data_IF_311785768203
#
_entry.id   IF_311785768203
#
_cell.length_a   1.000
_cell.length_b   1.000
_cell.length_c   1.000
_cell.angle_alpha   90.00
_cell.angle_beta   90.00
_cell.angle_gamma   90.00
#
_symmetry.space_group_name_H-M   'P 1'
#
loop_
_entity.id
_entity.type
_entity.pdbx_description
1 polymer ?
#
# COMPACT_ATOMS: atom_id res chain seq x y z
N UNK A 1 12.89 35.42 -4.21
CA UNK A 1 13.52 34.12 -3.16
C UNK A 1 12.23 33.24 -2.44
N UNK A 2 11.53 32.19 -3.59
CA UNK A 2 10.57 31.13 -2.97
C UNK A 2 11.33 30.42 -1.76
N UNK A 3 10.60 30.33 -0.49
CA UNK A 3 11.14 29.39 0.64
C UNK A 3 10.97 27.91 0.16
N UNK A 4 12.03 27.44 0.40
CA UNK A 4 12.86 25.75 0.28
C UNK A 4 11.51 25.61 1.68
N UNK A 5 10.44 24.44 0.89
CA UNK A 5 10.16 24.01 2.05
C UNK A 5 11.15 22.54 2.08
N UNK A 6 11.84 22.44 3.62
CA UNK A 6 11.77 21.68 4.52
C UNK A 6 11.38 20.16 4.29
N UNK A 7 11.79 19.19 3.57
CA UNK A 7 11.44 17.90 2.94
C UNK A 7 11.44 17.31 4.68
N UNK A 8 10.59 17.36 4.78
CA UNK A 8 10.47 16.02 6.41
C UNK A 8 10.87 15.10 6.11
N UNK A 9 12.36 14.36 6.91
CA UNK A 9 13.16 13.40 6.25
C UNK A 9 12.00 11.70 6.54
N UNK A 10 12.61 10.71 5.85
CA UNK A 10 11.79 9.63 5.87
C UNK A 10 11.12 8.82 7.37
N UNK A 11 11.84 9.53 8.33
CA UNK A 11 11.62 9.04 9.36
C UNK A 11 10.66 9.78 10.53
N UNK A 12 10.18 10.87 9.61
CA UNK A 12 9.33 11.79 10.20
C UNK A 12 8.02 11.35 9.88
N UNK A 13 8.06 10.58 8.51
CA UNK A 13 6.77 10.63 8.12
C UNK A 13 6.21 8.86 8.66
N UNK A 14 7.29 8.03 9.20
CA UNK A 14 6.76 7.11 9.76
C UNK A 14 6.16 7.69 11.29
N UNK A 15 7.27 8.42 12.06
CA UNK A 15 6.27 9.27 13.27
C UNK A 15 4.78 10.17 13.02
N UNK A 16 4.37 10.01 11.84
CA UNK A 16 3.34 10.64 12.19
C UNK A 16 2.45 9.79 11.30
N UNK A 17 2.69 8.61 10.84
CA UNK A 17 1.93 7.43 10.62
C UNK A 17 1.23 6.78 12.26
N UNK A 18 2.63 6.88 13.28
CA UNK A 18 2.39 6.37 14.45
C UNK A 18 1.91 7.04 15.24
N UNK A 19 1.60 8.50 15.10
CA UNK A 19 0.59 9.30 15.64
C UNK A 19 -0.62 9.33 15.40
N UNK A 20 -0.98 8.87 14.14
CA UNK A 20 -1.98 8.56 13.27
C UNK A 20 -2.81 7.24 14.02
N UNK A 21 -2.27 6.36 13.54
CA UNK A 21 -2.38 5.06 14.51
C UNK A 21 -2.86 4.91 15.76
N UNK A 22 -2.03 6.35 16.78
CA UNK A 22 -2.47 6.32 18.26
C UNK A 22 -3.57 6.79 18.40
N UNK A 23 -4.75 7.39 17.34
CA UNK A 23 -5.90 8.59 17.22
C UNK A 23 -6.92 7.67 16.94
N UNK A 24 -7.23 6.66 16.41
CA UNK A 24 -8.36 5.75 15.68
C UNK A 24 -8.44 4.47 16.77
N UNK A 25 -7.76 4.49 18.42
CA UNK A 25 -8.13 3.25 19.10
C UNK A 25 -9.70 3.10 19.04
N UNK A 26 -10.64 2.42 18.64
CA UNK A 26 -11.94 2.53 19.11
C UNK A 26 -12.28 1.94 19.62
N UNK A 27 -12.23 1.73 21.54
CA UNK A 27 -12.89 0.91 22.50
C UNK A 27 -14.17 0.56 22.21
N UNK A 28 -13.80 -1.02 22.03
CA UNK A 28 -15.28 -1.51 22.14
C UNK A 28 -15.26 -2.71 23.42
N UNK A 29 -16.28 -2.51 24.51
CA UNK A 29 -15.72 -3.68 25.13
C UNK A 29 -16.10 -4.63 25.13
N UNK A 30 -15.58 -6.19 24.97
CA UNK A 30 -16.56 -7.12 24.94
C UNK A 30 -16.22 -8.15 26.34
N UNK A 31 -17.04 -8.46 26.92
CA UNK A 31 -17.95 -9.21 27.82
C UNK A 31 -17.18 -10.39 27.89
N UNK A 32 -16.56 -11.14 28.58
CA UNK A 32 -15.92 -12.45 28.71
C UNK A 32 -14.77 -12.47 29.75
N UNK A 33 -14.86 -13.69 30.58
CA UNK A 33 -13.63 -13.92 31.35
C UNK A 33 -12.22 -13.55 30.94
N UNK A 34 -11.80 -12.50 31.31
CA UNK A 34 -10.43 -12.57 30.63
C UNK A 34 -9.16 -13.40 30.12
N UNK A 35 -9.10 -13.78 28.94
CA UNK A 35 -7.98 -14.78 28.69
C UNK A 35 -6.72 -14.44 28.99
N UNK A 36 -5.81 -15.17 30.12
CA UNK A 36 -4.65 -15.10 30.14
C UNK A 36 -3.73 -14.35 28.62
N UNK A 37 -2.80 -13.30 29.19
CA UNK A 37 -2.17 -12.95 28.26
C UNK A 37 -1.21 -13.60 27.19
N UNK A 38 -0.81 -14.65 27.82
CA UNK A 38 0.46 -15.59 27.41
C UNK A 38 -0.07 -16.54 26.82
N UNK A 39 -1.69 -17.05 26.73
CA UNK A 39 -2.61 -17.04 25.76
C UNK A 39 -2.87 -16.57 24.81
N UNK A 40 -3.21 -15.66 24.67
CA UNK A 40 -3.31 -14.66 23.97
C UNK A 40 -2.50 -14.39 22.51
N UNK A 41 -1.11 -14.04 23.33
CA UNK A 41 0.19 -14.28 22.76
C UNK A 41 0.24 -15.27 21.59
N UNK A 42 0.11 -16.58 22.70
CA UNK A 42 0.54 -17.90 21.89
C UNK A 42 -0.28 -17.73 20.44
N UNK A 43 -1.77 -17.49 20.75
CA UNK A 43 -2.86 -17.94 19.76
C UNK A 43 -2.47 -17.01 18.60
N UNK A 44 -1.60 -15.57 18.77
CA UNK A 44 -1.68 -14.57 17.79
C UNK A 44 -0.57 -15.47 16.51
N UNK A 45 0.55 -15.54 17.88
CA UNK A 45 1.87 -16.09 17.09
C UNK A 45 1.48 -17.60 16.15
N UNK A 46 0.91 -18.35 17.10
CA UNK A 46 0.22 -19.56 16.07
C UNK A 46 -0.35 -19.51 14.70
N UNK A 47 -1.51 -18.87 15.07
CA UNK A 47 -2.35 -18.42 14.06
C UNK A 47 -1.50 -17.52 12.89
N UNK A 48 -0.22 -16.90 12.70
CA UNK A 48 0.74 -16.19 11.87
C UNK A 48 2.00 -18.01 11.09
N UNK A 49 2.24 -18.49 12.41
CA UNK A 49 2.73 -19.54 12.36
C UNK A 49 1.88 -20.87 10.68
N UNK A 50 0.80 -20.50 11.17
CA UNK A 50 -0.54 -21.06 10.40
C UNK A 50 -0.83 -21.07 9.37
N UNK A 51 -0.42 -20.00 9.28
CA UNK A 51 -1.31 -19.16 7.61
C UNK A 51 0.17 -19.48 6.30
N UNK A 52 -1.31 -20.04 5.60
CA UNK A 52 -0.96 -20.19 4.41
C UNK A 52 -0.78 -19.28 3.30
N UNK A 53 -0.60 -19.66 1.71
CA UNK A 53 -0.83 -18.41 0.71
C UNK A 53 -2.21 -18.22 0.56
N UNK A 54 -3.17 -19.17 0.30
CA UNK A 54 -4.62 -19.40 0.76
C UNK A 54 -5.42 -18.06 1.35
N UNK A 55 -6.33 -17.31 0.11
CA UNK A 55 -7.40 -16.57 0.77
C UNK A 55 -7.67 -16.65 2.22
N UNK A 56 -8.45 -17.67 2.13
CA UNK A 56 -9.38 -18.40 3.55
C UNK A 56 -8.48 -18.77 4.69
N UNK A 57 -7.33 -18.87 4.52
CA UNK A 57 -6.18 -18.86 5.71
C UNK A 57 -5.68 -17.75 6.17
N UNK A 58 -5.48 -16.54 5.17
CA UNK A 58 -5.13 -15.32 5.31
C UNK A 58 -6.16 -14.56 6.57
N UNK A 59 -7.53 -14.50 5.80
CA UNK A 59 -8.70 -14.26 6.51
C UNK A 59 -8.46 -15.05 7.81
N UNK A 60 -8.67 -15.91 8.11
CA UNK A 60 -8.67 -16.58 9.35
C UNK A 60 -7.72 -16.01 10.12
N UNK A 61 -6.34 -15.95 9.80
CA UNK A 61 -5.23 -15.47 10.48
C UNK A 61 -5.51 -13.77 10.94
N UNK A 62 -6.09 -12.96 10.11
CA UNK A 62 -6.33 -11.58 10.42
C UNK A 62 -7.46 -12.07 11.49
N UNK A 63 -8.64 -12.59 11.18
CA UNK A 63 -9.37 -12.39 12.11
C UNK A 63 -9.14 -12.92 13.77
N UNK A 64 -8.04 -13.75 13.95
CA UNK A 64 -7.81 -14.20 15.36
C UNK A 64 -6.63 -13.45 15.46
N UNK A 65 -5.62 -12.92 14.85
CA UNK A 65 -4.98 -11.65 15.29
C UNK A 65 -6.17 -10.63 15.88
N UNK A 66 -6.99 -10.10 15.02
CA UNK A 66 -7.87 -9.08 15.72
C UNK A 66 -8.37 -9.55 16.53
N UNK A 67 -9.11 -11.07 16.99
CA UNK A 67 -9.63 -10.70 18.29
C UNK A 67 -8.57 -10.77 19.08
N UNK A 68 -7.67 -11.35 19.07
CA UNK A 68 -6.40 -11.06 20.19
C UNK A 68 -5.96 -9.68 20.35
N UNK A 69 -6.29 -8.86 20.02
CA UNK A 69 -6.09 -7.09 20.17
C UNK A 69 -7.43 -6.74 20.78
N UNK A 70 -8.38 -7.40 20.57
CA UNK A 70 -9.81 -6.81 21.39
C UNK A 70 -9.81 -7.43 22.69
N UNK A 71 -9.42 -8.36 23.21
CA UNK A 71 -9.40 -9.35 24.15
C UNK A 71 -8.66 -9.35 25.30
N UNK A 72 -7.16 -8.24 24.76
CA UNK A 72 -6.23 -8.05 25.07
C UNK A 72 -6.49 -6.84 26.51
N UNK A 73 -5.92 -6.71 28.01
CA UNK A 73 -6.39 -6.18 28.72
C UNK A 73 -5.31 -5.09 27.99
N UNK A 74 -5.48 -3.62 28.66
CA UNK A 74 -5.11 -2.20 28.38
C UNK A 74 -3.65 -1.96 28.57
N UNK A 75 -3.34 -2.54 29.61
CA UNK A 75 -1.69 -2.60 30.27
C UNK A 75 -1.11 -3.77 29.16
N UNK A 76 -1.24 -4.81 28.30
CA UNK A 76 -0.38 -5.32 27.86
C UNK A 76 0.77 -4.33 27.17
N UNK A 77 1.84 -5.68 27.15
CA UNK A 77 3.55 -5.67 26.25
C UNK A 77 2.98 -5.37 24.93
N UNK A 78 3.43 -3.92 24.25
CA UNK A 78 2.89 -3.70 23.21
C UNK A 78 3.97 -4.17 21.39
N UNK A 79 4.75 -5.18 22.49
CA UNK A 79 5.49 -5.62 21.69
C UNK A 79 4.95 -7.19 20.97
N UNK A 80 4.08 -7.82 22.17
CA UNK A 80 3.26 -9.18 21.56
C UNK A 80 3.91 -9.98 21.45
N UNK A 81 5.44 -10.31 22.77
CA UNK A 81 6.39 -11.33 22.78
C UNK A 81 5.88 -12.67 21.88
N UNK A 82 6.69 -13.48 21.06
CA UNK A 82 6.39 -14.68 20.86
C UNK A 82 6.54 -15.56 22.15
N UNK A 83 5.68 -16.62 22.71
CA UNK A 83 6.29 -17.38 23.60
C UNK A 83 7.46 -18.30 23.52
N UNK A 84 8.03 -18.55 22.70
CA UNK A 84 8.89 -19.02 22.44
C UNK A 84 10.63 -18.35 21.98
N UNK A 85 10.34 -17.80 21.46
CA UNK A 85 11.29 -16.74 20.96
C UNK A 85 11.51 -15.40 21.38
N UNK A 86 10.85 -14.79 22.31
CA UNK A 86 9.82 -13.49 22.86
C UNK A 86 10.21 -12.90 21.69
N UNK A 87 10.68 -13.02 20.19
CA UNK A 87 9.99 -11.89 19.58
C UNK A 87 9.33 -10.97 19.55
N UNK A 88 9.38 -9.86 18.87
CA UNK A 88 7.49 -9.26 18.46
C UNK A 88 6.96 -9.44 17.70
N UNK A 89 5.55 -9.39 17.49
CA UNK A 89 4.82 -10.13 17.01
C UNK A 89 4.85 -8.93 15.43
N UNK A 90 5.17 -8.09 15.69
CA UNK A 90 5.70 -7.39 14.29
C UNK A 90 7.04 -8.05 13.62
N UNK A 91 7.81 -8.29 14.55
CA UNK A 91 8.71 -9.03 13.80
C UNK A 91 8.95 -10.40 13.12
N UNK A 92 7.80 -11.04 13.78
CA UNK A 92 7.59 -12.15 13.25
C UNK A 92 6.86 -11.86 12.36
N UNK A 93 5.60 -10.94 11.85
CA UNK A 93 5.16 -10.78 11.06
C UNK A 93 5.86 -10.76 9.94
N UNK A 94 7.06 -9.89 10.14
CA UNK A 94 8.09 -9.51 8.68
C UNK A 94 8.63 -10.98 8.67
N UNK A 95 8.80 -11.60 9.21
CA UNK A 95 9.85 -13.47 9.21
C UNK A 95 9.10 -14.06 8.14
N UNK A 96 7.76 -14.11 8.33
CA UNK A 96 6.41 -14.81 7.92
C UNK A 96 5.70 -13.95 6.68
N UNK A 97 6.25 -13.48 6.11
CA UNK A 97 6.23 -12.46 5.39
C UNK A 97 4.60 -11.91 5.37
N UNK A 98 3.95 -11.68 6.21
CA UNK A 98 2.51 -11.85 6.52
C UNK A 98 2.41 -9.88 6.80
N UNK A 99 2.09 -9.42 5.67
CA UNK A 99 2.33 -7.90 5.64
C UNK A 99 0.63 -7.29 6.20
N UNK A 100 0.35 -8.27 5.89
CA UNK A 100 -1.19 -7.60 5.90
C UNK A 100 -1.89 -7.74 7.59
N UNK A 101 -0.54 -9.17 8.54
CA UNK A 101 -1.12 -8.68 9.96
C UNK A 101 -0.27 -7.64 10.55
N UNK A 102 1.52 -7.44 9.55
CA UNK A 102 2.04 -6.67 9.87
C UNK A 102 1.68 -5.07 10.35
N UNK A 103 0.99 -4.51 8.97
CA UNK A 103 -0.17 -3.58 8.83
C UNK A 103 -1.14 -3.89 9.64
N UNK A 104 -2.08 -4.68 9.98
CA UNK A 104 -2.51 -4.61 10.92
C UNK A 104 -2.54 -4.55 12.89
N UNK A 105 -1.02 -4.86 13.00
CA UNK A 105 -0.34 -4.99 14.38
C UNK A 105 0.00 -3.28 14.33
N UNK A 106 0.62 -2.65 13.40
CA UNK A 106 1.19 -1.25 13.70
C UNK A 106 -0.41 -0.65 13.73
N UNK A 107 -1.50 -0.89 13.21
CA UNK A 107 -2.56 -0.04 13.20
C UNK A 107 -3.40 -0.24 14.88
N UNK A 108 -2.82 -1.04 15.37
CA UNK A 108 -3.06 -1.08 16.86
C UNK A 108 -2.15 -0.82 17.93
N UNK A 109 -0.80 0.17 17.08
CA UNK A 109 0.09 0.29 18.08
C UNK A 109 1.06 -0.52 18.55
N UNK A 110 1.03 -2.13 18.03
CA UNK A 110 2.27 -2.80 18.55
C UNK A 110 3.59 -1.89 18.05
N UNK A 111 4.06 -2.48 18.87
CA UNK A 111 5.94 -1.99 18.87
C UNK A 111 6.43 -3.63 18.37
N UNK A 112 7.87 -2.56 17.71
CA UNK A 112 9.01 -3.79 18.27
C UNK A 112 9.39 -4.19 19.59
N UNK A 113 10.20 -5.39 20.29
CA UNK A 113 10.80 -5.11 21.07
C UNK A 113 12.20 -4.73 21.63
N UNK A 114 12.38 -4.13 20.55
CA UNK A 114 13.65 -3.44 20.49
C UNK A 114 14.45 -2.68 19.22
N UNK A 115 15.81 -1.91 19.24
CA UNK A 115 16.13 -1.50 18.02
C UNK A 115 16.94 -2.79 17.34
N UNK A 116 17.29 -3.81 17.91
CA UNK A 116 17.94 -4.48 17.20
C UNK A 116 16.81 -5.47 16.07
N UNK A 117 15.49 -5.83 16.49
CA UNK A 117 14.62 -6.30 15.64
C UNK A 117 14.23 -5.03 14.23
N UNK A 118 13.93 -3.67 14.99
CA UNK A 118 13.88 -2.80 14.03
C UNK A 118 15.06 -2.39 12.44
N UNK A 119 16.34 -2.41 13.22
CA UNK A 119 17.74 -2.78 11.87
C UNK A 119 17.84 -4.02 11.65
N UNK A 120 17.07 -5.20 12.11
CA UNK A 120 17.35 -6.39 11.62
C UNK A 120 16.24 -6.24 10.17
N UNK A 121 15.54 -5.58 9.91
CA UNK A 121 14.51 -5.43 9.17
C UNK A 121 14.83 -4.37 7.89
N UNK A 122 16.16 -3.49 8.39
CA UNK A 122 16.62 -2.97 7.23
C UNK A 122 17.05 -3.80 5.47
N UNK A 123 17.29 -5.04 5.43
CA UNK A 123 17.32 -6.20 4.30
C UNK A 123 16.31 -5.91 3.95
N UNK A 124 15.27 -5.80 4.21
CA UNK A 124 13.68 -6.09 3.84
C UNK A 124 12.88 -4.49 3.14
N UNK A 125 13.59 -3.58 3.44
CA UNK A 125 13.40 -2.45 3.02
C UNK A 125 13.21 -1.65 2.21
N UNK A 126 13.80 -2.41 0.57
CA UNK A 126 13.76 -2.07 -0.62
C UNK A 126 13.20 -2.72 -1.45
N UNK A 127 12.73 -3.94 -0.76
CA UNK A 127 12.15 -5.42 -2.35
C UNK A 127 10.68 -5.25 -1.26
N UNK A 128 10.44 -5.24 -0.38
CA UNK A 128 8.99 -5.68 0.19
C UNK A 128 8.44 -4.28 0.88
N UNK A 129 9.19 -3.02 1.13
CA UNK A 129 8.17 -1.98 1.49
C UNK A 129 6.91 -1.65 0.98
N UNK A 130 6.77 -1.85 -0.48
CA UNK A 130 5.78 -1.51 -1.14
C UNK A 130 4.63 -2.49 -0.80
N UNK A 131 4.73 -3.84 -0.66
CA UNK A 131 3.60 -5.25 -0.15
C UNK A 131 3.27 -4.31 0.84
N UNK A 132 4.31 -3.83 2.33
CA UNK A 132 3.78 -3.52 3.62
C UNK A 132 3.04 -2.03 3.49
N UNK A 133 3.20 -0.97 2.04
CA UNK A 133 3.00 0.52 2.12
C UNK A 133 1.31 0.15 1.38
N UNK A 134 1.18 -0.95 0.53
CA UNK A 134 0.27 -1.55 0.34
C UNK A 134 -0.69 -2.33 1.02
N UNK A 135 -0.51 -2.74 1.98
CA UNK A 135 -1.12 -3.34 3.08
C UNK A 135 -1.60 -2.59 4.16
N UNK A 136 -0.37 -1.64 4.35
CA UNK A 136 -0.99 -0.63 5.52
C UNK A 136 -1.74 0.56 5.29
N UNK A 137 -2.08 0.73 3.67
CA UNK A 137 -2.95 1.99 2.93
C UNK A 137 -4.29 1.24 2.96
N UNK A 138 -4.14 -0.34 2.52
CA UNK A 138 -5.74 -1.06 2.97
C UNK A 138 -5.90 -1.24 4.25
N UNK A 139 -5.40 -1.37 5.68
CA UNK A 139 -5.57 -1.54 6.57
C UNK A 139 -6.11 0.09 7.27
N UNK A 140 -4.77 0.61 7.11
CA UNK A 140 -5.20 1.92 7.53
C UNK A 140 -6.44 3.03 6.99
N UNK A 141 -6.92 2.65 6.34
CA UNK A 141 -7.67 3.85 5.65
C UNK A 141 -9.05 2.58 6.05
N UNK A 142 -9.39 1.26 6.16
CA UNK A 142 -10.59 0.91 6.60
C UNK A 142 -11.55 1.33 5.38
N UNK A 143 -11.68 1.53 4.34
CA UNK A 143 -12.56 2.06 3.32
C UNK A 143 -12.44 1.12 2.50
N UNK A 144 -13.46 0.21 2.34
CA UNK A 144 -13.75 -0.31 0.59
C UNK A 144 -13.47 0.38 -0.13
N UNK A 145 -12.46 0.57 -1.48
CA UNK A 145 -12.02 1.90 -2.50
C UNK A 145 -11.15 2.98 -1.80
N UNK A 146 -10.91 2.66 -0.68
CA UNK A 146 -9.89 4.21 -0.50
C UNK A 146 -8.79 4.64 -1.65
N UNK A 147 -8.14 3.48 -1.90
CA UNK A 147 -6.68 3.82 -3.22
C UNK A 147 -7.86 4.21 -3.92
N UNK A 148 -9.16 3.85 -4.82
CA UNK A 148 -9.76 4.71 -5.73
C UNK A 148 -10.15 5.92 -5.75
N UNK A 149 -10.57 6.33 -4.23
CA UNK A 149 -10.93 7.91 -4.43
C UNK A 149 -9.43 8.57 -3.73
N UNK A 150 -8.24 7.79 -3.92
CA UNK A 150 -7.01 8.34 -3.83
C UNK A 150 -7.21 8.71 -5.26
N UNK A 151 -6.89 7.94 -5.76
CA UNK A 151 -6.09 7.90 -7.63
C UNK A 151 -7.01 9.26 -7.94
N UNK A 152 -8.64 9.23 -7.56
CA UNK A 152 -9.02 10.36 -8.04
C UNK A 152 -8.84 11.63 -7.78
N UNK A 153 -8.77 11.84 -6.56
CA UNK A 153 -7.95 13.23 -6.33
C UNK A 153 -6.27 13.45 -6.82
N UNK A 154 -5.89 12.47 -7.10
CA UNK A 154 -4.57 12.55 -8.03
C UNK A 154 -4.47 12.91 -9.41
N UNK A 155 -5.63 12.26 -9.99
CA UNK A 155 -5.91 12.46 -11.48
C UNK A 155 -6.38 13.87 -11.69
N UNK A 156 -5.89 14.14 -12.92
CA UNK A 156 -6.80 15.67 -13.84
C UNK A 156 -7.06 15.38 -15.29
N UNK A 157 -7.84 16.50 -15.66
CA UNK A 157 -7.39 16.27 -16.80
C UNK A 157 -6.83 17.75 -17.55
N UNK A 158 -6.27 17.25 -18.56
CA UNK A 158 -5.29 18.49 -19.45
C UNK A 158 -6.34 19.45 -19.63
N UNK A 159 -7.57 19.38 -19.62
CA UNK A 159 -8.41 20.45 -20.62
C UNK A 159 -9.96 20.45 -19.30
N UNK A 160 -10.47 21.80 -18.99
CA UNK A 160 -11.62 21.22 -17.85
C UNK A 160 -12.34 20.65 -19.03
N UNK A 161 -13.21 19.72 -18.22
CA UNK A 161 -14.09 18.63 -19.32
C UNK A 161 -15.34 18.37 -17.71
N UNK A 162 -16.20 18.71 -18.54
CA UNK A 162 -17.65 17.90 -17.61
C UNK A 162 -17.86 16.35 -17.94
N UNK A 163 -18.26 15.61 -16.54
CA UNK A 163 -18.01 14.40 -16.24
C UNK A 163 -16.72 13.81 -16.37
N UNK A 164 -15.98 14.52 -16.18
CA UNK A 164 -14.34 13.93 -16.13
C UNK A 164 -14.13 12.81 -14.82
N UNK A 165 -14.78 13.26 -13.32
CA UNK A 165 -14.85 12.85 -12.26
C UNK A 165 -15.42 11.47 -12.17
N UNK A 166 -16.80 11.17 -12.75
CA UNK A 166 -17.57 10.61 -13.13
C UNK A 166 -16.95 9.14 -14.27
N UNK A 167 -16.07 10.06 -15.51
CA UNK A 167 -15.18 8.76 -16.13
C UNK A 167 -14.35 8.38 -15.46
N UNK A 168 -13.38 8.85 -14.65
CA UNK A 168 -12.31 8.34 -14.05
C UNK A 168 -12.67 7.20 -13.07
N UNK A 169 -13.80 7.68 -12.42
CA UNK A 169 -14.27 6.44 -11.28
C UNK A 169 -14.90 5.29 -11.54
N UNK A 170 -15.46 5.77 -13.19
CA UNK A 170 -15.46 4.22 -13.70
C UNK A 170 -14.52 3.52 -14.70
N UNK A 171 -13.67 4.02 -14.51
CA UNK A 171 -12.15 3.29 -15.05
C UNK A 171 -11.65 2.78 -14.10
N UNK A 172 -11.41 3.19 -12.96
CA UNK A 172 -10.67 2.60 -11.56
C UNK A 172 -11.75 1.34 -11.17
N UNK A 173 -13.15 1.82 -11.13
CA UNK A 173 -13.65 0.93 -10.41
C UNK A 173 -13.40 -0.30 -11.88
N UNK A 174 -13.71 0.27 -13.46
CA UNK A 174 -13.60 -1.38 -14.22
C UNK A 174 -12.35 -2.13 -13.72
N UNK A 175 -11.00 -1.15 -14.04
CA UNK A 175 -9.48 -1.90 -13.13
C UNK A 175 -9.67 -2.99 -11.88
N UNK A 176 -10.17 -2.06 -11.01
CA UNK A 176 -10.55 -2.87 -9.55
C UNK A 176 -11.37 -4.00 -9.58
N UNK A 177 -12.39 -4.49 -10.82
CA UNK A 177 -12.98 -5.71 -10.77
C UNK A 177 -12.36 -6.83 -11.12
N UNK A 178 -10.81 -6.41 -11.55
CA UNK A 178 -9.85 -7.77 -11.94
C UNK A 178 -9.20 -7.89 -10.36
N UNK A 179 -8.78 -8.72 -10.14
CA UNK A 179 -7.81 -8.90 -8.79
C UNK A 179 -6.41 -8.37 -8.63
N UNK A 180 -5.57 -8.76 -9.80
CA UNK A 180 -4.45 -8.27 -10.52
C UNK A 180 -4.27 -6.62 -10.79
N UNK A 181 -5.28 -6.08 -11.42
CA UNK A 181 -5.35 -5.11 -11.38
C UNK A 181 -5.40 -3.90 -10.50
N UNK A 182 -6.76 -4.09 -9.74
CA UNK A 182 -6.64 -4.10 -8.28
C UNK A 182 -5.19 -3.85 -7.36
N UNK A 183 -4.53 -4.80 -7.21
CA UNK A 183 -3.43 -5.14 -6.71
C UNK A 183 -2.47 -3.38 -7.83
N UNK A 184 -2.75 -3.20 -8.54
CA UNK A 184 -1.89 -2.23 -9.35
C UNK A 184 -2.23 -0.73 -8.92
N UNK A 185 -3.93 -0.92 -8.83
CA UNK A 185 -4.14 0.35 -8.24
C UNK A 185 -3.67 0.70 -6.93
N UNK A 186 -3.87 -0.26 -5.99
CA UNK A 186 -3.65 -0.02 -4.36
C UNK A 186 -2.37 0.26 -4.32
N UNK A 187 -1.08 -0.27 -5.32
CA UNK A 187 0.23 0.07 -5.00
C UNK A 187 0.12 1.37 -5.69
N UNK A 188 -0.37 1.42 -6.54
CA UNK A 188 0.15 3.20 -6.79
C UNK A 188 -0.55 4.43 -6.07
N UNK A 189 -1.73 3.85 -5.73
CA UNK A 189 -2.20 4.50 -4.47
C UNK A 189 -1.31 4.54 -2.85
N UNK A 190 -0.36 4.00 -2.92
CA UNK A 190 1.10 4.33 -1.96
C UNK A 190 2.26 5.25 -2.51
N UNK A 191 1.66 6.09 -3.76
CA UNK A 191 3.00 7.12 -4.14
C UNK A 191 2.09 8.46 -3.71
N UNK A 192 2.23 9.20 -2.93
CA UNK A 192 1.57 10.40 -2.56
C UNK A 192 2.12 11.61 -3.05
N UNK A 193 2.83 11.25 -4.35
CA UNK A 193 3.23 12.36 -5.25
C UNK A 193 2.67 12.35 -6.78
N UNK A 194 2.10 10.75 -6.50
CA UNK A 194 1.83 10.47 -7.79
C UNK A 194 0.34 11.73 -8.39
N UNK A 195 0.66 11.52 -9.83
CA UNK A 195 0.07 12.69 -10.39
C UNK A 195 -0.49 11.85 -11.70
N UNK A 196 -1.94 11.97 -12.00
CA UNK A 196 -2.24 11.05 -13.08
C UNK A 196 -2.96 12.01 -14.14
N UNK A 197 -2.36 12.69 -15.22
CA UNK A 197 -3.04 13.67 -16.50
C UNK A 197 -3.82 12.91 -17.76
N UNK A 198 -4.66 13.07 -17.85
CA UNK A 198 -5.91 12.43 -18.68
C UNK A 198 -5.70 13.82 -19.91
N UNK A 199 -5.63 13.44 -21.28
CA UNK A 199 -5.49 14.61 -22.42
C UNK A 199 -6.56 13.54 -22.92
N UNK A 200 -8.08 14.00 -23.06
CA UNK A 200 -9.23 13.88 -24.00
C UNK A 200 -9.43 14.35 -25.03
N UNK A 201 -8.45 15.11 -25.83
CA UNK A 201 -8.71 15.79 -26.86
C UNK A 201 -7.22 15.28 -27.42
N UNK A 202 -6.57 14.13 -27.29
CA UNK A 202 -5.17 13.97 -27.81
C UNK A 202 -5.41 13.06 -28.04
N UNK A 203 -4.89 12.22 -29.21
CA UNK A 203 -4.22 10.96 -29.61
C UNK A 203 -3.04 10.41 -29.09
N UNK A 204 -2.30 11.01 -28.93
CA UNK A 204 -0.94 11.11 -27.98
C UNK A 204 -0.33 11.78 -27.03
N UNK A 205 0.29 11.15 -26.01
CA UNK A 205 1.32 11.92 -24.97
C UNK A 205 1.68 12.83 -24.94
N UNK A 206 2.09 13.04 -26.07
CA UNK A 206 3.60 14.30 -26.59
C UNK A 206 3.24 15.96 -26.10
N UNK A 207 1.91 15.69 -26.72
CA UNK A 207 1.33 17.17 -25.73
C UNK A 207 1.15 18.22 -24.83
N UNK A 208 1.94 16.45 -23.50
CA UNK A 208 1.40 16.41 -22.19
C UNK A 208 2.95 16.05 -21.86
N UNK A 209 4.08 15.66 -22.41
CA UNK A 209 5.12 15.31 -21.51
C UNK A 209 6.21 16.14 -22.46
N UNK A 210 6.09 17.18 -23.58
CA UNK A 210 6.98 17.75 -24.41
C UNK A 210 7.81 16.61 -24.88
N UNK A 211 7.80 15.68 -25.33
CA UNK A 211 8.78 14.44 -25.82
C UNK A 211 8.92 14.71 -27.59
N UNK A 212 9.90 14.67 -27.64
CA UNK A 212 10.20 14.92 -29.47
C UNK A 212 9.90 13.87 -30.34
N UNK A 213 9.87 12.61 -30.20
CA UNK A 213 10.27 11.92 -31.26
C UNK A 213 8.99 10.50 -31.15
N UNK A 214 8.59 9.67 -29.94
CA UNK A 214 7.73 8.54 -30.20
C UNK A 214 6.28 8.91 -30.43
N UNK A 215 5.14 8.05 -30.91
CA UNK A 215 3.95 8.47 -30.47
C UNK A 215 3.48 7.23 -29.98
N UNK A 216 3.24 8.27 -28.62
CA UNK A 216 2.91 7.03 -27.13
C UNK A 216 1.71 7.44 -26.42
N UNK A 217 0.80 6.48 -26.14
CA UNK A 217 -0.44 6.86 -26.06
C UNK A 217 -0.60 6.55 -24.76
N UNK A 218 0.30 6.11 -23.89
CA UNK A 218 0.67 6.55 -22.68
C UNK A 218 2.33 7.05 -22.35
N UNK A 219 2.47 7.41 -20.99
CA UNK A 219 3.59 7.63 -20.48
C UNK A 219 3.47 7.47 -18.92
N UNK A 220 4.58 7.03 -18.33
CA UNK A 220 5.00 6.62 -17.07
C UNK A 220 6.19 7.14 -16.73
N UNK A 221 6.19 8.14 -15.77
CA UNK A 221 7.90 9.17 -15.47
C UNK A 221 8.17 8.92 -13.94
N UNK A 222 8.93 8.28 -13.59
CA UNK A 222 9.37 7.37 -12.75
C UNK A 222 9.35 8.36 -11.73
N UNK A 223 10.90 9.43 -12.58
CA UNK A 223 11.31 10.21 -11.43
C UNK A 223 10.26 11.41 -11.17
N UNK A 224 9.57 11.55 -11.55
CA UNK A 224 7.88 12.66 -11.51
C UNK A 224 7.37 12.44 -10.87
N UNK A 225 7.22 10.96 -10.61
CA UNK A 225 5.92 10.10 -10.30
C UNK A 225 4.49 10.86 -10.99
N UNK A 226 4.87 10.87 -12.74
CA UNK A 226 3.63 11.21 -13.08
C UNK A 226 3.53 9.96 -14.22
N UNK A 227 2.06 10.02 -13.96
CA UNK A 227 1.07 8.93 -15.25
C UNK A 227 0.61 10.25 -16.47
N UNK A 228 0.92 10.23 -17.73
CA UNK A 228 0.20 10.26 -18.68
C UNK A 228 -0.86 9.69 -19.78
N UNK A 229 -1.99 9.60 -19.96
CA UNK A 229 -2.95 9.18 -20.81
C UNK A 229 -3.55 9.92 -21.84
N UNK A 230 -2.99 9.56 -23.00
CA UNK A 230 -4.15 10.09 -24.48
C UNK A 230 -5.14 9.45 -24.39
N UNK A 231 -6.40 9.78 -24.06
CA UNK A 231 -7.93 9.23 -23.67
C UNK A 231 -8.97 9.63 -24.62
N UNK A 232 -8.40 10.08 -25.80
CA UNK A 232 -9.53 10.39 -26.97
C UNK A 232 -9.06 9.50 -28.06
N UNK A 233 -9.63 8.11 -26.84
CA UNK A 233 -9.92 7.11 -27.56
C UNK A 233 -10.65 5.77 -27.58
N UNK A 234 -11.23 5.24 -28.06
CA UNK A 234 -12.35 3.95 -27.33
C UNK A 234 -11.66 3.21 -25.38
N UNK A 235 -13.09 3.11 -25.19
CA UNK A 235 -12.60 2.86 -23.57
C UNK A 235 -12.28 1.59 -23.53
N UNK A 236 -11.74 0.66 -23.95
CA UNK A 236 -11.08 -0.42 -23.53
C UNK A 236 -9.60 -0.18 -24.23
N UNK A 237 -9.10 0.72 -24.78
CA UNK A 237 -7.82 1.19 -25.45
C UNK A 237 -7.08 2.11 -24.34
N UNK A 238 -8.14 3.05 -23.28
CA UNK A 238 -7.75 3.49 -22.71
C UNK A 238 -7.53 2.68 -21.32
N UNK A 239 -8.58 2.05 -21.42
CA UNK A 239 -8.50 0.98 -19.89
C UNK A 239 -6.82 0.47 -19.47
N UNK A 240 -6.94 -0.17 -21.14
CA UNK A 240 -5.82 -1.36 -21.11
C UNK A 240 -4.01 -0.23 -21.39
N UNK A 241 -3.93 0.88 -21.83
CA UNK A 241 -3.31 1.89 -21.45
C UNK A 241 -2.80 2.63 -20.09
N UNK A 242 -4.10 2.82 -19.47
CA UNK A 242 -4.37 3.03 -17.67
C UNK A 242 -3.33 2.23 -17.37
N UNK A 243 -3.64 0.92 -17.18
CA UNK A 243 -3.11 -0.39 -16.56
C UNK A 243 -1.89 -0.57 -17.08
N UNK A 244 -1.79 -0.49 -18.66
CA UNK A 244 -0.01 -0.80 -18.97
C UNK A 244 0.85 0.23 -18.06
N UNK A 245 0.35 1.56 -17.88
CA UNK A 245 1.19 2.37 -17.72
C UNK A 245 1.42 2.32 -15.70
N UNK A 246 0.20 2.11 -14.94
CA UNK A 246 -0.10 1.68 -13.76
C UNK A 246 1.00 0.51 -13.37
N UNK A 247 1.41 -0.56 -14.19
CA UNK A 247 2.11 -1.58 -14.43
C UNK A 247 3.29 -0.96 -14.61
N UNK A 248 4.30 -0.22 -14.70
CA UNK A 248 5.36 0.36 -14.95
C UNK A 248 5.58 0.98 -13.72
N UNK A 249 4.17 2.11 -13.34
CA UNK A 249 4.89 2.73 -11.91
C UNK A 249 4.62 1.22 -10.50
N UNK A 250 3.75 -0.08 -10.43
CA UNK A 250 4.18 -0.66 -9.93
C UNK A 250 5.38 -1.78 -9.69
N UNK A 251 5.79 -1.99 -10.72
CA UNK A 251 6.74 -2.62 -11.00
C UNK A 251 8.36 -1.34 -10.77
N UNK A 252 8.19 -0.18 -10.79
CA UNK A 252 9.35 0.56 -10.41
C UNK A 252 9.26 -0.02 -8.81
N UNK A 253 8.31 1.04 -8.09
CA UNK A 253 7.33 1.05 -6.74
C UNK A 253 7.93 -0.17 -6.13
N UNK A 254 7.78 -1.55 -6.56
CA UNK A 254 7.84 -3.10 -6.37
C UNK A 254 9.36 -3.14 -5.85
N UNK A 255 10.15 -2.96 -6.81
CA UNK A 255 11.38 -3.54 -7.25
C UNK A 255 12.47 -2.52 -7.68
N UNK A 256 11.93 -1.49 -7.78
CA UNK A 256 13.32 -0.47 -7.94
C UNK A 256 13.89 -0.53 -9.44
N UNK A 257 13.16 -0.97 -10.50
CA UNK A 257 13.86 -1.87 -11.91
C UNK A 257 13.38 -0.71 -12.94
N UNK A 258 13.08 0.22 -12.64
CA UNK A 258 12.85 1.53 -13.67
C UNK A 258 11.36 1.35 -14.07
N UNK A 259 10.49 0.37 -13.90
CA UNK A 259 9.64 0.18 -14.61
C UNK A 259 9.67 -0.84 -15.42
N UNK A 260 10.83 -1.67 -15.31
CA UNK A 260 11.08 -2.45 -16.56
C UNK A 260 10.91 -4.24 -16.07
N UNK A 261 9.91 -5.06 -17.00
CA UNK A 261 10.09 -6.08 -16.35
C UNK A 261 10.83 -7.21 -15.53
N UNK A 262 12.50 -6.84 -15.75
CA UNK A 262 13.69 -7.17 -16.00
C UNK A 262 14.21 -6.55 -15.34
N UNK A 263 15.26 -6.62 -14.31
CA UNK A 263 16.58 -5.95 -14.09
C UNK A 263 17.63 -6.07 -14.57
N UNK A 264 18.40 -4.52 -15.24
CA UNK A 264 19.67 -4.74 -15.54
C UNK A 264 20.27 -6.07 -14.93
N UNK A 265 20.81 -7.33 -15.68
CA UNK A 265 21.56 -8.26 -14.93
C UNK A 265 20.69 -9.81 -15.14
N UNK A 266 19.53 -9.66 -15.12
CA UNK A 266 18.58 -10.85 -15.34
C UNK A 266 18.30 -11.53 -16.56
N UNK A 267 19.35 -11.12 -17.67
CA UNK A 267 19.39 -11.44 -18.87
C UNK A 267 20.99 -12.09 -18.88
N UNK A 268 21.44 -12.64 -18.13
CA UNK A 268 22.40 -13.82 -18.41
C UNK A 268 22.16 -15.59 -18.54
#
# INVERSE_FOLDING_TARGET
MQPVAVVAQPEALLDEAYTMAARSGNVITGSGVPRRVEDLQRDMHLAMKERSFSKASRERCIEKVKQCLNEAPNNVDRSWPAPDTGQSALYHAVELLAFDVYALLLCHGCEFKGDKEKKGIFPFKTIRMTEYQFHFASFAHGYKDAHIEFLKTHSSSKTPRDGFNAEVDRMYRALNSDESLRILLQIAATRDSLRIFFDFDSDEVQCMAALRDNRTLGLTLLERDTIHIAAKRDWNKILGTLAHELCHLALHVVYENEGKPYRNGDCD
#
